data_IF_892101075481
#
_entry.id   IF_892101075481
#
_cell.length_a   1.000
_cell.length_b   1.000
_cell.length_c   1.000
_cell.angle_alpha   90.00
_cell.angle_beta   90.00
_cell.angle_gamma   90.00
#
_symmetry.space_group_name_H-M   'P 1'
#
loop_
_entity.id
_entity.type
_entity.pdbx_description
1 polymer ?
#
# COMPACT_ATOMS: atom_id res chain seq x y z
N UNK A 1 -12.51 -25.97 -0.64
CA UNK A 1 -12.49 -25.25 0.86
C UNK A 1 -13.59 -24.24 1.19
N UNK A 2 -14.28 -24.58 2.70
CA UNK A 2 -15.16 -23.57 2.82
C UNK A 2 -14.33 -22.55 3.10
N UNK A 3 -14.11 -22.08 2.44
CA UNK A 3 -13.68 -20.47 3.27
C UNK A 3 -14.85 -19.79 4.18
N UNK A 4 -14.76 -19.23 4.93
CA UNK A 4 -15.15 -18.63 5.73
C UNK A 4 -15.64 -17.22 5.09
N UNK A 5 -16.73 -16.82 4.51
CA UNK A 5 -17.22 -15.79 3.91
C UNK A 5 -17.24 -14.72 4.79
N UNK A 6 -15.75 -13.80 4.99
CA UNK A 6 -16.07 -12.60 5.49
C UNK A 6 -17.32 -11.69 4.85
N UNK A 7 -18.28 -11.31 5.57
CA UNK A 7 -19.02 -10.01 4.95
C UNK A 7 -18.08 -8.80 4.98
N UNK A 8 -18.80 -8.03 3.68
CA UNK A 8 -18.49 -6.32 3.66
C UNK A 8 -19.01 -5.71 3.61
N UNK A 9 -19.25 -4.45 4.33
CA UNK A 9 -20.32 -3.70 4.58
C UNK A 9 -19.74 -2.15 3.90
N UNK A 10 -20.41 -1.26 2.88
CA UNK A 10 -19.55 0.33 2.69
C UNK A 10 -19.97 1.35 4.13
N UNK A 11 -18.97 1.58 4.84
CA UNK A 11 -18.60 2.42 6.01
C UNK A 11 -19.07 4.22 5.64
N UNK A 12 -18.28 3.98 3.82
CA UNK A 12 -18.08 5.51 3.25
C UNK A 12 -18.17 5.43 1.77
N UNK A 13 -18.88 6.57 1.26
CA UNK A 13 -18.96 6.68 -0.48
C UNK A 13 -19.17 7.84 -0.40
N UNK A 14 -18.46 8.51 -1.08
CA UNK A 14 -18.41 9.81 -1.40
C UNK A 14 -17.51 10.20 -2.57
N UNK A 15 -17.79 11.57 -3.26
CA UNK A 15 -17.21 12.02 -4.53
C UNK A 15 -15.96 12.88 -3.12
N UNK A 16 -14.35 13.17 -3.73
CA UNK A 16 -13.72 13.58 -3.18
C UNK A 16 -13.10 14.56 -4.18
N UNK A 17 -12.49 15.50 -3.10
CA UNK A 17 -11.58 17.02 -4.10
C UNK A 17 -10.94 16.46 -5.14
N UNK A 18 -10.32 15.33 -5.45
CA UNK A 18 -9.77 14.96 -6.57
C UNK A 18 -10.33 14.73 -7.48
N UNK A 19 -9.92 15.71 -8.44
CA UNK A 19 -10.49 15.48 -9.91
C UNK A 19 -9.89 13.99 -10.93
N UNK A 20 -9.50 13.84 -11.73
CA UNK A 20 -8.96 12.79 -12.63
C UNK A 20 -8.19 12.78 -12.17
N UNK A 21 -7.41 11.37 -11.38
CA UNK A 21 -5.64 11.29 -11.31
C UNK A 21 -5.42 10.35 -11.89
N UNK A 22 -5.26 9.83 -12.89
CA UNK A 22 -4.32 8.20 -13.32
C UNK A 22 -2.68 8.32 -13.04
N UNK A 23 -2.40 9.37 -12.42
CA UNK A 23 -0.78 9.58 -12.70
C UNK A 23 0.05 8.83 -11.62
N UNK A 24 -0.44 8.80 -10.57
CA UNK A 24 0.30 8.59 -9.36
C UNK A 24 -0.27 6.91 -8.97
N UNK A 25 0.33 7.07 -7.36
CA UNK A 25 -0.35 6.40 -6.49
C UNK A 25 -1.25 6.81 -4.71
N UNK A 26 -1.94 6.10 -5.17
CA UNK A 26 -3.05 5.88 -3.99
C UNK A 26 -2.68 5.72 -3.14
N UNK A 27 -2.67 6.35 -1.23
CA UNK A 27 -2.49 5.74 0.02
C UNK A 27 -3.78 6.27 1.08
N UNK A 28 -3.19 5.31 2.17
CA UNK A 28 -4.57 6.18 3.06
C UNK A 28 -4.50 5.62 4.24
N UNK A 29 -4.03 6.89 5.23
CA UNK A 29 -3.29 7.03 6.36
C UNK A 29 -3.44 8.25 7.10
N UNK A 30 -3.76 8.19 8.37
CA UNK A 30 -3.44 9.67 9.16
C UNK A 30 -2.71 10.22 9.03
N UNK A 31 -3.15 11.37 8.08
CA UNK A 31 -2.55 12.60 8.07
C UNK A 31 -2.42 13.40 8.42
N UNK A 32 -3.55 13.86 9.30
CA UNK A 32 -4.36 15.45 9.82
C UNK A 32 -4.32 15.16 11.30
N UNK A 33 -3.80 13.50 12.19
CA UNK A 33 -3.73 13.56 13.54
C UNK A 33 -5.21 13.16 14.07
N UNK A 34 -6.52 12.86 13.14
CA UNK A 34 -7.48 12.92 13.90
C UNK A 34 -8.19 11.61 14.08
N UNK A 35 -7.15 10.49 14.15
CA UNK A 35 -7.31 8.87 14.35
C UNK A 35 -8.60 8.39 12.72
N UNK A 36 -8.50 8.89 12.20
CA UNK A 36 -9.42 8.87 11.13
C UNK A 36 -8.32 8.72 9.47
N UNK A 37 -7.96 7.64 8.82
CA UNK A 37 -7.39 7.61 7.73
C UNK A 37 -7.77 8.96 6.68
N UNK A 38 -6.54 9.51 6.47
CA UNK A 38 -6.87 9.91 5.41
C UNK A 38 -6.66 10.05 3.70
N UNK A 39 -7.33 10.59 3.02
CA UNK A 39 -6.86 9.77 1.24
C UNK A 39 -5.51 10.50 1.03
N UNK A 40 -4.74 10.09 0.87
CA UNK A 40 -3.01 10.52 0.18
C UNK A 40 -3.15 10.31 -1.52
N UNK A 41 -2.73 11.43 -2.31
CA UNK A 41 -2.36 10.78 -3.84
C UNK A 41 -1.04 11.42 -3.78
N UNK A 42 -0.20 11.05 -4.44
CA UNK A 42 1.30 11.12 -4.61
C UNK A 42 1.32 10.86 -6.01
N UNK A 43 1.20 12.18 -6.66
CA UNK A 43 1.19 12.51 -8.32
C UNK A 43 3.02 12.40 -8.65
N UNK A 44 3.31 11.92 -9.61
CA UNK A 44 4.54 11.39 -10.55
C UNK A 44 4.57 11.61 -11.46
N UNK A 45 3.58 12.08 -11.92
CA UNK A 45 3.90 12.38 -13.47
C UNK A 45 2.48 13.42 -14.08
N UNK A 46 3.20 14.08 -15.21
CA UNK A 46 2.47 15.55 -14.92
C UNK A 46 2.26 16.45 -13.92
N UNK A 47 3.18 16.55 -13.35
CA UNK A 47 3.24 17.37 -12.29
C UNK A 47 3.17 18.76 -12.51
N UNK A 48 2.68 20.15 -11.70
CA UNK A 48 2.83 21.14 -12.09
C UNK A 48 4.26 21.53 -11.88
N UNK A 49 5.05 21.20 -10.56
CA UNK A 49 6.11 22.03 -9.72
C UNK A 49 7.36 21.15 -10.46
N UNK A 50 7.48 19.74 -11.51
CA UNK A 50 8.39 19.11 -11.58
C UNK A 50 8.98 18.07 -10.40
N UNK A 51 8.34 17.94 -9.72
CA UNK A 51 9.13 17.00 -8.08
C UNK A 51 7.02 15.96 -8.03
N UNK A 52 7.42 15.15 -7.81
CA UNK A 52 6.60 14.66 -6.79
C UNK A 52 6.16 15.65 -5.83
N UNK A 53 4.29 15.08 -5.99
CA UNK A 53 3.32 16.19 -5.77
C UNK A 53 2.63 15.00 -4.65
N UNK A 54 2.47 15.73 -3.23
CA UNK A 54 1.83 14.99 -2.06
C UNK A 54 0.42 15.91 -1.82
N UNK A 55 -0.64 15.05 -2.43
CA UNK A 55 -1.85 15.84 -2.42
C UNK A 55 -3.09 14.91 -0.93
N UNK A 56 -3.86 15.46 0.25
CA UNK A 56 -4.24 15.18 1.09
C UNK A 56 -5.81 15.66 1.04
N UNK A 57 -6.70 14.40 1.32
CA UNK A 57 -7.92 15.08 1.25
C UNK A 57 -8.49 14.32 2.59
N UNK A 58 -9.39 15.09 3.48
CA UNK A 58 -9.30 14.92 4.77
C UNK A 58 -10.85 14.14 5.05
N UNK A 59 -10.26 12.94 6.19
CA UNK A 59 -11.63 12.37 6.27
C UNK A 59 -12.21 12.88 7.09
N UNK A 60 -12.02 14.20 8.18
CA UNK A 60 -13.05 15.38 9.16
C UNK A 60 -14.22 16.02 7.53
N UNK A 61 -13.06 16.32 6.60
CA UNK A 61 -14.21 16.67 5.33
C UNK A 61 -15.22 15.97 4.79
N UNK A 62 -14.92 14.59 5.18
CA UNK A 62 -15.90 13.58 4.37
C UNK A 62 -14.90 13.55 2.94
N UNK A 63 -13.76 13.93 2.84
CA UNK A 63 -12.67 13.83 1.55
C UNK A 63 -12.76 14.83 0.87
N UNK A 64 -13.98 15.65 1.33
CA UNK A 64 -14.00 16.64 -0.26
C UNK A 64 -13.47 18.01 0.11
N UNK A 65 -12.79 18.26 1.21
CA UNK A 65 -11.29 19.39 0.73
C UNK A 65 -10.35 18.79 1.14
N UNK A 66 -9.33 19.34 0.34
CA UNK A 66 -7.81 19.34 0.93
C UNK A 66 -6.69 19.68 1.88
N UNK A 67 -6.57 18.74 2.88
CA UNK A 67 -5.94 19.73 3.90
C UNK A 67 -4.44 19.73 3.45
N UNK A 68 -3.51 19.68 2.60
CA UNK A 68 -2.23 19.40 2.14
C UNK A 68 -2.42 19.45 0.55
N UNK A 69 -1.91 20.20 -0.47
CA UNK A 69 -1.27 20.32 -1.62
C UNK A 69 -0.15 20.80 -1.97
N UNK A 70 0.99 20.14 -2.21
CA UNK A 70 2.82 20.55 -1.66
C UNK A 70 3.32 19.59 -2.73
N UNK A 71 4.68 19.90 -3.54
CA UNK A 71 6.02 19.59 -4.00
C UNK A 71 6.49 18.97 -3.01
N UNK A 72 7.51 17.68 -3.42
CA UNK A 72 8.59 17.37 -2.69
C UNK A 72 10.05 17.51 -3.34
N UNK A 73 10.58 16.85 -2.17
CA UNK A 73 12.13 17.40 -3.07
C UNK A 73 12.88 15.83 -3.96
N UNK A 74 11.14 15.20 -4.65
CA UNK A 74 11.72 14.27 -5.56
C UNK A 74 11.39 14.73 -6.80
N UNK A 75 12.66 15.25 -7.31
CA UNK A 75 12.40 16.17 -8.70
C UNK A 75 12.41 14.99 -9.70
N UNK A 76 11.29 15.18 -10.37
CA UNK A 76 11.18 13.77 -11.63
C UNK A 76 12.42 13.26 -12.31
N UNK A 77 12.69 14.56 -12.98
CA UNK A 77 14.02 14.54 -13.78
C UNK A 77 15.21 13.55 -12.79
N UNK A 78 15.65 13.77 -12.08
CA UNK A 78 16.35 13.01 -11.19
C UNK A 78 16.27 11.28 -10.72
N UNK A 79 14.98 11.81 -9.84
CA UNK A 79 14.03 10.34 -9.55
C UNK A 79 13.19 10.06 -10.13
N UNK A 80 13.30 9.63 -12.00
CA UNK A 80 12.05 9.26 -12.12
C UNK A 80 11.32 8.24 -11.64
N UNK A 81 10.08 8.54 -11.86
CA UNK A 81 9.35 7.39 -11.02
C UNK A 81 8.94 6.20 -11.01
N UNK A 82 9.22 5.58 -12.46
CA UNK A 82 9.38 4.49 -13.27
C UNK A 82 10.59 3.85 -12.58
N UNK A 83 11.59 4.19 -11.68
CA UNK A 83 12.77 3.77 -11.22
C UNK A 83 12.02 3.17 -10.05
N UNK A 84 11.12 3.15 -9.26
CA UNK A 84 10.75 2.44 -8.11
C UNK A 84 9.54 2.29 -7.99
N UNK A 85 8.93 2.66 -6.32
CA UNK A 85 7.47 2.67 -6.41
C UNK A 85 8.00 3.79 -4.76
N UNK A 86 6.70 4.55 -4.88
CA UNK A 86 6.15 5.99 -3.67
C UNK A 86 5.45 4.71 -2.79
N UNK A 87 5.77 5.07 -1.47
CA UNK A 87 4.86 4.45 -0.71
C UNK A 87 5.06 5.69 0.59
N UNK A 88 3.72 5.26 1.61
CA UNK A 88 3.63 6.39 2.77
C UNK A 88 3.86 5.44 3.73
N UNK A 89 4.33 5.98 4.80
CA UNK A 89 4.58 5.29 6.53
C UNK A 89 5.32 6.36 7.44
N UNK A 90 5.07 5.91 8.61
CA UNK A 90 5.93 6.71 9.93
C UNK A 90 6.97 6.05 9.99
N UNK A 91 8.11 6.91 9.81
CA UNK A 91 9.92 6.33 9.46
C UNK A 91 10.76 7.27 10.10
N UNK A 92 10.15 8.46 10.42
CA UNK A 92 10.96 9.23 11.59
C UNK A 92 10.55 8.86 12.58
N UNK A 93 9.69 8.77 12.59
CA UNK A 93 8.13 8.87 14.65
C UNK A 93 7.75 10.14 14.10
N UNK A 94 7.71 10.83 13.17
CA UNK A 94 6.85 11.87 13.26
C UNK A 94 5.30 11.28 13.18
N UNK A 95 4.29 12.15 13.91
CA UNK A 95 2.88 12.02 13.55
C UNK A 95 2.05 11.75 12.54
N UNK A 96 2.84 12.61 11.30
CA UNK A 96 2.42 12.27 10.05
C UNK A 96 3.29 11.28 9.00
N UNK A 97 2.74 10.37 8.27
CA UNK A 97 4.14 9.42 7.47
C UNK A 97 4.19 10.32 6.74
N UNK A 98 5.59 9.43 6.47
CA UNK A 98 7.23 10.75 5.60
C UNK A 98 6.00 9.19 4.39
N UNK A 99 6.82 10.43 3.42
CA UNK A 99 7.01 9.99 1.60
C UNK A 99 8.47 9.34 1.63
N UNK A 100 8.14 7.72 1.22
CA UNK A 100 9.28 7.06 1.46
C UNK A 100 9.51 6.47 -0.42
N UNK A 101 10.45 6.54 -0.97
CA UNK A 101 11.14 6.23 -2.28
C UNK A 101 11.59 4.53 -2.65
N UNK A 102 11.24 3.81 -2.78
CA UNK A 102 12.11 2.66 -2.91
C UNK A 102 12.48 2.53 -4.47
N UNK A 103 13.59 2.65 -4.89
CA UNK A 103 14.37 2.71 -5.93
C UNK A 103 15.26 1.29 -6.05
N UNK A 104 14.33 1.06 -7.58
CA UNK A 104 14.86 -0.48 -7.69
C UNK A 104 15.18 -1.34 -9.36
N UNK A 105 15.84 0.67 -10.17
CA UNK A 105 16.46 0.53 -11.10
C UNK A 105 17.05 1.95 -11.44
N UNK A 106 18.08 1.67 -12.03
CA UNK A 106 19.49 2.74 -12.06
C UNK A 106 19.90 3.59 -10.97
N UNK A 107 19.88 2.55 -10.02
CA UNK A 107 20.61 2.73 -8.70
C UNK A 107 21.93 3.34 -8.38
N UNK A 108 22.37 4.27 -8.09
CA UNK A 108 23.97 4.74 -7.48
C UNK A 108 24.50 3.65 -7.28
N UNK A 109 24.51 2.50 -6.33
CA UNK A 109 24.65 1.40 -5.69
C UNK A 109 24.54 -0.07 -6.26
N UNK A 110 24.07 0.12 -7.34
CA UNK A 110 23.55 -1.01 -7.71
C UNK A 110 22.87 -1.90 -6.84
N UNK A 111 22.26 -1.53 -5.65
CA UNK A 111 21.58 -2.42 -4.72
C UNK A 111 20.22 -1.57 -4.38
N UNK A 112 19.00 -1.61 -4.31
CA UNK A 112 17.91 -1.21 -3.97
C UNK A 112 18.00 -0.24 -3.33
N UNK A 113 17.67 1.04 -3.24
CA UNK A 113 17.92 2.09 -2.59
C UNK A 113 16.43 2.62 -2.12
N UNK A 114 16.83 3.13 -0.66
CA UNK A 114 15.43 3.70 0.11
C UNK A 114 15.98 5.12 0.14
N UNK A 115 15.18 5.67 -0.13
CA UNK A 115 14.95 7.40 -0.07
C UNK A 115 14.08 7.91 0.86
N UNK A 116 13.66 8.37 1.87
CA UNK A 116 12.54 9.12 2.89
C UNK A 116 12.39 10.39 2.93
N UNK A 117 11.47 11.04 2.18
CA UNK A 117 11.12 12.74 2.54
C UNK A 117 10.48 12.89 3.40
N UNK A 118 11.00 13.02 4.72
CA UNK A 118 10.29 13.57 6.30
C UNK A 118 8.97 14.54 6.00
N UNK A 119 8.05 14.07 6.66
CA UNK A 119 6.99 14.92 6.72
C UNK A 119 6.83 16.09 7.45
N UNK A 120 7.72 16.03 8.61
CA UNK A 120 8.22 17.58 9.76
C UNK A 120 8.87 18.41 9.11
N UNK A 121 9.22 17.84 7.43
CA UNK A 121 10.37 18.86 7.18
C UNK A 121 9.06 19.23 5.81
N UNK A 122 7.73 19.02 6.00
CA UNK A 122 6.71 19.31 4.65
C UNK A 122 6.88 18.47 3.10
N UNK A 123 7.91 17.67 3.50
CA UNK A 123 8.61 16.27 2.39
C UNK A 123 10.12 17.55 1.62
N UNK A 124 10.42 18.31 2.32
CA UNK A 124 11.35 19.44 1.42
C UNK A 124 12.91 18.37 1.73
N UNK A 125 12.54 17.95 2.86
CA UNK A 125 14.18 17.30 3.12
C UNK A 125 14.31 15.83 3.06
N UNK A 126 15.39 15.08 2.47
CA UNK A 126 15.68 13.69 3.36
C UNK A 126 15.92 13.60 4.33
N UNK A 127 15.25 13.00 5.25
CA UNK A 127 15.89 12.40 5.93
C UNK A 127 16.86 11.09 5.88
N UNK A 128 16.98 10.55 4.83
CA UNK A 128 17.47 8.81 4.48
C UNK A 128 17.62 8.80 3.17
N UNK A 129 18.79 8.45 3.05
CA UNK A 129 19.29 8.20 1.54
C UNK A 129 20.05 6.97 1.80
N UNK A 130 19.75 5.50 1.34
CA UNK A 130 20.46 4.48 1.46
C UNK A 130 20.59 3.23 1.12
N UNK A 131 21.26 2.56 0.83
CA UNK A 131 21.26 0.95 0.06
C UNK A 131 20.87 0.47 1.09
N UNK A 132 20.22 -1.01 0.07
CA UNK A 132 19.83 -2.35 0.76
C UNK A 132 20.72 -3.30 1.07
N UNK A 133 20.07 -4.37 1.63
CA UNK A 133 21.31 -5.85 1.40
C UNK A 133 20.69 -6.13 0.10
N UNK A 134 19.26 -5.61 -0.92
CA UNK A 134 19.12 -6.29 -1.96
C UNK A 134 19.27 -6.04 -3.26
N UNK A 135 20.66 -6.69 -4.08
CA UNK A 135 20.87 -5.99 -5.19
C UNK A 135 19.46 -5.62 -6.39
N UNK A 136 19.94 -4.54 -6.82
CA UNK A 136 18.92 -3.83 -7.93
C UNK A 136 18.72 -5.29 -8.76
N UNK A 137 19.81 -6.32 -9.05
CA UNK A 137 19.28 -7.46 -10.05
C UNK A 137 18.32 -8.14 -9.69
N UNK A 138 17.03 -7.88 -10.39
CA UNK A 138 15.93 -9.06 -10.15
C UNK A 138 14.67 -7.98 -9.16
N UNK A 139 15.01 -6.89 -8.47
CA UNK A 139 14.43 -5.99 -7.86
C UNK A 139 12.98 -5.75 -8.69
N UNK A 140 12.82 -5.89 -9.49
CA UNK A 140 11.76 -6.06 -10.49
C UNK A 140 10.47 -6.92 -11.08
N UNK A 141 11.15 -8.01 -10.12
CA UNK A 141 10.12 -9.67 -10.15
C UNK A 141 9.42 -9.68 -9.25
N UNK A 142 9.40 -8.69 -8.58
CA UNK A 142 8.11 -8.70 -7.74
C UNK A 142 7.29 -7.47 -6.81
N UNK A 143 6.38 -7.64 -5.86
CA UNK A 143 6.15 -6.17 -5.33
C UNK A 143 7.17 -5.86 -4.47
N UNK A 144 7.44 -4.21 -3.83
CA UNK A 144 8.31 -3.52 -2.63
C UNK A 144 7.26 -3.12 -1.85
N UNK A 145 7.38 -3.39 -0.57
CA UNK A 145 6.50 -2.53 0.70
C UNK A 145 7.71 -2.21 1.69
N UNK A 146 6.73 -1.68 2.76
CA UNK A 146 7.45 -1.13 3.52
C UNK A 146 6.27 -1.16 5.28
N UNK A 147 6.56 -2.08 6.35
CA UNK A 147 5.62 -2.43 7.42
C UNK A 147 7.35 -2.81 8.39
N UNK A 148 6.48 -2.40 9.69
CA UNK A 148 7.21 -3.43 11.19
C UNK A 148 6.98 -4.86 11.08
N UNK A 149 7.73 -5.21 10.57
CA UNK A 149 8.03 -7.09 9.54
C UNK A 149 8.07 -7.81 11.50
N UNK A 150 9.03 -7.28 11.93
CA UNK A 150 9.50 -8.14 13.25
C UNK A 150 8.86 -7.63 14.89
N UNK A 151 8.30 -6.50 14.80
CA UNK A 151 7.46 -5.76 15.79
C UNK A 151 8.62 -4.89 16.98
N UNK A 152 10.26 -4.66 16.44
CA UNK A 152 10.34 -4.04 16.90
C UNK A 152 10.26 -2.22 16.47
N UNK A 153 9.29 -1.72 15.68
CA UNK A 153 8.72 -0.74 15.79
C UNK A 153 10.01 0.24 14.61
N UNK A 154 10.56 0.02 13.58
CA UNK A 154 10.86 0.34 12.62
C UNK A 154 10.11 -0.17 11.33
N UNK A 155 10.46 0.82 10.48
CA UNK A 155 9.77 -0.14 9.25
C UNK A 155 10.69 -0.36 8.44
N UNK A 156 10.15 -1.74 8.41
CA UNK A 156 11.11 -2.57 6.97
C UNK A 156 10.87 -3.23 6.23
N UNK A 157 11.61 -2.81 5.02
CA UNK A 157 12.10 -2.90 3.54
C UNK A 157 11.48 -4.39 3.62
N UNK A 158 10.30 -4.37 2.86
CA UNK A 158 9.89 -5.88 2.59
C UNK A 158 9.43 -6.08 0.95
N UNK A 159 10.49 -7.40 0.39
CA UNK A 159 10.25 -7.51 -1.06
C UNK A 159 9.27 -8.86 -1.51
N UNK A 160 8.11 -9.17 -1.92
CA UNK A 160 7.83 -10.16 -2.53
C UNK A 160 7.50 -10.62 -3.60
N UNK A 161 8.82 -11.54 -4.25
CA UNK A 161 8.95 -11.90 -5.07
C UNK A 161 7.94 -13.09 -5.80
N UNK A 162 7.40 -12.82 -6.90
CA UNK A 162 6.46 -13.19 -7.73
C UNK A 162 6.65 -14.12 -8.83
N UNK A 163 7.73 -13.30 -9.75
CA UNK A 163 8.32 -13.54 -11.08
C UNK A 163 9.41 -14.60 -10.78
N UNK A 164 10.01 -15.24 -11.71
CA UNK A 164 10.93 -16.29 -12.45
C UNK A 164 11.19 -17.03 -11.32
N UNK A 165 10.13 -18.11 -10.50
CA UNK A 165 10.36 -18.79 -9.34
C UNK A 165 9.62 -19.63 -9.99
N UNK A 166 10.60 -21.25 -10.19
CA UNK A 166 10.26 -22.27 -10.25
C UNK A 166 9.23 -23.08 -9.79
N UNK A 167 9.00 -22.98 -8.40
CA UNK A 167 7.83 -23.66 -7.62
C UNK A 167 6.97 -22.92 -7.67
N UNK A 168 6.81 -21.92 -8.32
CA UNK A 168 5.42 -21.22 -8.33
C UNK A 168 4.82 -20.32 -7.22
N UNK A 169 5.21 -20.83 -6.04
CA UNK A 169 4.95 -20.00 -4.64
C UNK A 169 6.34 -18.61 -4.61
N UNK A 170 5.66 -17.61 -4.14
CA UNK A 170 6.60 -16.23 -3.59
C UNK A 170 7.54 -16.51 -2.75
N UNK A 171 8.35 -15.72 -2.81
CA UNK A 171 9.39 -15.70 -1.99
C UNK A 171 9.41 -14.26 -1.50
N UNK A 172 9.44 -14.42 0.36
CA UNK A 172 9.45 -13.12 0.89
C UNK A 172 10.78 -13.09 2.13
N UNK A 173 11.69 -11.68 0.73
CA UNK A 173 12.37 -11.01 2.00
C UNK A 173 12.57 -9.75 2.54
N UNK A 174 12.80 -9.82 4.08
CA UNK A 174 12.41 -8.58 4.66
C UNK A 174 14.21 -8.11 4.98
N UNK A 175 14.32 -7.11 4.91
CA UNK A 175 15.61 -6.10 5.60
C UNK A 175 15.14 -5.37 6.56
N UNK A 176 16.25 -5.24 7.63
CA UNK A 176 15.69 -4.84 8.58
C UNK A 176 15.81 -3.33 9.18
N UNK A 177 14.65 -2.70 8.95
CA UNK A 177 14.68 -0.85 9.24
C UNK A 177 15.38 -0.68 10.41
N UNK A 178 15.75 -1.22 11.57
CA UNK A 178 16.91 -0.91 12.55
C UNK A 178 18.33 -1.22 12.26
N UNK A 179 18.28 -1.91 11.18
CA UNK A 179 20.26 -1.68 10.74
C UNK A 179 19.66 -1.18 9.35
N UNK A 180 19.09 0.20 9.15
CA UNK A 180 19.10 1.33 7.70
C UNK A 180 19.17 -0.51 6.52
N UNK A 181 18.71 -1.21 6.77
CA UNK A 181 18.05 -2.17 5.58
C UNK A 181 19.43 -2.74 5.08
N UNK A 182 20.85 -3.12 6.43
CA UNK A 182 22.17 -3.60 5.92
C UNK A 182 22.03 -5.12 6.08
N UNK A 183 21.00 -5.59 6.75
CA UNK A 183 20.70 -6.86 7.17
C UNK A 183 19.25 -7.62 6.77
N UNK A 184 19.28 -8.48 5.84
CA UNK A 184 18.03 -9.31 6.03
C UNK A 184 17.86 -10.07 7.10
N UNK A 185 16.62 -9.68 7.59
CA UNK A 185 16.06 -10.30 8.89
C UNK A 185 14.95 -11.72 8.44
N UNK A 186 14.31 -11.81 7.29
CA UNK A 186 13.55 -13.07 6.81
C UNK A 186 13.66 -13.44 5.37
N UNK A 187 13.86 -14.54 4.86
CA UNK A 187 13.56 -15.33 3.43
C UNK A 187 13.31 -16.58 3.54
N UNK A 188 12.07 -16.64 3.42
CA UNK A 188 11.06 -17.65 3.21
C UNK A 188 10.31 -17.92 2.40
N UNK A 189 10.16 -18.93 1.37
CA UNK A 189 9.33 -19.57 0.40
C UNK A 189 7.88 -19.09 0.94
N UNK A 190 7.17 -18.82 0.57
CA UNK A 190 5.51 -19.19 0.94
C UNK A 190 5.48 -20.69 0.46
N UNK A 191 4.13 -20.93 1.76
CA UNK A 191 3.52 -22.01 1.61
C UNK A 191 2.13 -22.09 0.36
N UNK A 192 2.28 -21.27 -0.40
CA UNK A 192 0.77 -20.89 -1.30
C UNK A 192 1.44 -20.77 -2.54
N UNK A 193 0.95 -21.17 -3.74
CA UNK A 193 0.97 -20.90 -5.08
C UNK A 193 0.51 -19.38 -5.32
N UNK A 194 1.09 -18.37 -6.01
CA UNK A 194 1.20 -17.11 -6.60
C UNK A 194 -0.03 -16.83 -7.41
N UNK A 195 -1.30 -16.45 -7.60
CA UNK A 195 -2.36 -16.22 -8.42
C UNK A 195 -1.15 -14.86 -9.23
N UNK A 196 -1.32 -15.00 -10.86
CA UNK A 196 -0.39 -13.75 -11.72
C UNK A 196 -1.06 -13.01 -11.71
N UNK A 197 -2.19 -13.02 -11.13
CA UNK A 197 -3.09 -11.27 -11.32
C UNK A 197 -3.02 -11.02 -9.94
N UNK A 198 -3.15 -9.40 -10.03
CA UNK A 198 -3.48 -8.61 -8.58
C UNK A 198 -2.47 -8.32 -7.69
N UNK A 199 -2.61 -7.73 -6.60
CA UNK A 199 -1.45 -6.84 -5.93
C UNK A 199 -1.50 -7.59 -4.43
N UNK A 200 -0.39 -7.92 -3.75
CA UNK A 200 0.10 -8.23 -2.63
C UNK A 200 0.38 -7.13 -1.78
N UNK A 201 -0.14 -7.30 -0.78
CA UNK A 201 -0.03 -5.92 0.33
C UNK A 201 -0.32 -6.76 1.92
N UNK A 202 0.04 -5.97 2.93
CA UNK A 202 -0.10 -6.36 4.21
C UNK A 202 -1.45 -5.72 5.33
N UNK A 203 -1.19 -6.17 6.42
CA UNK A 203 -2.10 -5.96 7.53
C UNK A 203 -1.52 -6.08 9.02
N UNK A 204 -1.38 -5.38 10.25
CA UNK A 204 -1.13 -6.07 10.94
C UNK A 204 -2.24 -6.55 11.22
N UNK A 205 -2.12 -7.65 11.84
CA UNK A 205 -3.72 -8.64 12.67
C UNK A 205 -3.47 -8.26 14.31
N UNK A 206 -4.52 -7.55 14.79
CA UNK A 206 -4.67 -7.31 15.91
C UNK A 206 -4.24 -8.14 17.43
N UNK A 207 -5.14 -9.40 16.65
CA UNK A 207 -4.78 -10.38 18.04
C UNK A 207 -3.16 -11.08 17.92
N UNK A 208 -2.46 -11.85 16.71
CA UNK A 208 -1.49 -11.65 16.69
C UNK A 208 -0.59 -11.33 16.69
N UNK A 209 -0.74 -9.81 16.34
CA UNK A 209 0.34 -8.87 16.44
C UNK A 209 1.13 -8.73 15.26
N UNK A 210 1.23 -9.72 14.42
CA UNK A 210 1.88 -10.32 13.39
C UNK A 210 1.36 -9.50 12.11
N UNK A 211 2.52 -9.31 10.95
CA UNK A 211 2.19 -8.91 9.77
C UNK A 211 1.41 -10.34 8.90
N UNK A 212 0.09 -9.75 8.66
CA UNK A 212 -0.62 -10.85 7.77
C UNK A 212 -0.59 -10.07 6.25
N UNK A 213 -0.45 -10.84 5.15
CA UNK A 213 -0.12 -10.65 3.67
C UNK A 213 -1.72 -10.78 3.25
N UNK A 214 -2.15 -9.77 2.09
CA UNK A 214 -3.26 -9.83 1.33
C UNK A 214 -2.63 -9.45 0.36
N UNK A 215 -3.32 -10.76 -0.25
CA UNK A 215 -3.32 -10.72 -2.23
C UNK A 215 -4.44 -10.02 -2.61
N UNK A 216 -4.49 -9.36 -3.07
CA UNK A 216 -6.21 -8.55 -3.85
C UNK A 216 -6.16 -8.96 -4.88
N UNK A 217 -7.42 -9.73 -6.02
CA UNK A 217 -7.42 -9.72 -6.92
C UNK A 217 -8.27 -8.77 -7.76
N UNK A 218 -7.74 -7.67 -8.30
CA UNK A 218 -8.83 -6.90 -8.80
C UNK A 218 -8.58 -7.17 -11.09
N UNK A 219 -7.97 -8.39 -11.01
CA UNK A 219 -8.25 -9.21 -12.33
C UNK A 219 -9.85 -9.53 -12.62
N UNK A 220 -9.55 -10.38 -13.85
CA UNK A 220 -10.96 -11.40 -14.22
C UNK A 220 -10.80 -12.52 -13.11
N UNK A 221 -11.91 -12.25 -12.21
CA UNK A 221 -12.77 -12.87 -11.47
C UNK A 221 -13.97 -14.04 -11.65
N UNK A 222 -14.40 -14.79 -11.29
CA UNK A 222 -15.44 -15.62 -11.89
C UNK A 222 -17.10 -15.17 -11.66
N UNK A 223 -16.84 -14.56 -10.26
CA UNK A 223 -17.54 -13.84 -9.51
C UNK A 223 -17.58 -11.66 -10.71
N UNK A 224 -16.99 -11.89 -11.22
CA UNK A 224 -16.77 -10.32 -11.84
C UNK A 224 -16.64 -9.08 -10.45
N UNK A 225 -16.56 -9.51 -9.39
CA UNK A 225 -16.07 -9.10 -8.14
C UNK A 225 -14.58 -8.91 -7.54
N UNK A 226 -13.82 -7.47 -7.27
CA UNK A 226 -12.67 -8.10 -6.22
C UNK A 226 -12.73 -8.77 -5.11
N UNK A 227 -11.71 -9.48 -4.96
CA UNK A 227 -11.52 -10.80 -3.95
C UNK A 227 -10.01 -10.62 -2.93
N UNK A 228 -10.24 -10.62 -2.26
CA UNK A 228 -8.88 -10.45 -1.28
C UNK A 228 -9.30 -12.10 -0.36
N UNK A 229 -7.21 -12.58 -0.21
CA UNK A 229 -6.99 -13.66 0.52
C UNK A 229 -6.12 -13.13 1.33
N UNK A 230 -6.02 -13.59 2.99
CA UNK A 230 -5.11 -13.29 4.11
C UNK A 230 -4.40 -14.73 3.93
N UNK A 231 -3.14 -14.19 3.75
CA UNK A 231 -1.86 -15.29 4.35
C UNK A 231 -1.34 -15.05 5.46
N UNK A 232 -1.63 -15.63 6.51
CA UNK A 232 -1.51 -14.99 7.95
C UNK A 232 0.06 -15.21 8.54
N UNK A 233 1.06 -14.45 8.60
CA UNK A 233 1.61 -14.53 9.62
C UNK A 233 2.14 -15.42 10.89
N UNK A 234 1.24 -15.72 11.37
CA UNK A 234 0.93 -16.59 12.45
C UNK A 234 0.90 -17.78 12.22
N UNK A 235 0.81 -18.18 10.91
CA UNK A 235 1.22 -19.30 10.26
C UNK A 235 2.79 -19.57 9.49
N UNK A 236 3.12 -18.25 10.03
CA UNK A 236 4.52 -18.54 8.80
C UNK A 236 4.15 -18.34 7.31
N UNK A 237 2.93 -17.47 6.75
CA UNK A 237 2.95 -17.75 5.73
C UNK A 237 2.67 -19.08 4.87
N UNK A 238 2.54 -19.88 5.34
CA UNK A 238 2.02 -21.31 5.27
C UNK A 238 0.89 -21.60 4.20
N UNK A 239 -0.29 -20.90 5.07
CA UNK A 239 -1.70 -21.49 4.28
C UNK A 239 -2.45 -20.52 4.42
N UNK A 240 -3.11 -20.26 3.45
CA UNK A 240 -4.14 -19.26 3.57
C UNK A 240 -5.45 -19.48 4.69
N UNK A 241 -6.24 -18.49 5.00
CA UNK A 241 -7.04 -18.68 6.10
C UNK A 241 -8.03 -18.12 5.76
N UNK A 242 -8.64 -17.12 5.53
CA UNK A 242 -9.98 -15.96 5.15
C UNK A 242 -9.70 -15.87 3.44
N UNK A 243 -11.09 -15.31 2.58
CA UNK A 243 -10.91 -15.04 1.73
C UNK A 243 -12.45 -14.38 2.01
N UNK A 244 -12.35 -13.18 0.93
CA UNK A 244 -13.62 -12.27 1.16
C UNK A 244 -13.32 -11.73 -0.43
N UNK A 245 -15.00 -12.13 -1.31
CA UNK A 245 -15.34 -10.99 -2.05
C UNK A 245 -16.41 -9.31 -1.63
N UNK A 246 -15.31 -8.40 -2.08
CA UNK A 246 -16.21 -6.77 -2.28
C UNK A 246 -17.79 -6.95 -3.12
N UNK A 247 -18.06 -5.80 -2.63
CA UNK A 247 -19.18 -5.38 -3.61
C UNK A 247 -18.29 -4.74 -4.33
N UNK A 248 -17.21 -4.55 -4.48
CA UNK A 248 -16.56 -3.45 -6.11
C UNK A 248 -16.07 -4.60 -6.84
N UNK A 249 -16.60 -3.61 -8.11
CA UNK A 249 -16.33 -5.02 -9.65
C UNK A 249 -14.96 -4.93 -9.87
N UNK A 250 -14.21 -6.14 -10.25
CA UNK A 250 -13.15 -6.12 -11.03
C UNK A 250 -13.25 -5.11 -12.45
N UNK A 251 -12.22 -4.80 -12.88
CA UNK A 251 -11.76 -4.03 -14.03
C UNK A 251 -12.07 -5.20 -14.83
N UNK A 252 -14.01 -5.78 -15.41
CA UNK A 252 -14.49 -6.49 -16.63
C UNK A 252 -14.66 -5.28 -17.69
N UNK A 253 -13.47 -5.76 -18.74
CA UNK A 253 -13.43 -4.49 -19.53
C UNK A 253 -12.64 -3.22 -19.22
N UNK A 254 -11.21 -3.40 -19.19
CA UNK A 254 -10.02 -2.11 -19.75
C UNK A 254 -10.76 -0.70 -19.76
N UNK A 255 -11.34 -0.77 -18.19
CA UNK A 255 -11.29 0.46 -17.28
C UNK A 255 -10.26 0.85 -16.42
N UNK A 256 -9.16 1.54 -16.64
CA UNK A 256 -8.21 1.56 -15.75
C UNK A 256 -8.36 2.52 -14.69
N UNK A 257 -9.49 2.74 -14.10
CA UNK A 257 -9.79 4.03 -13.59
C UNK A 257 -10.53 3.52 -12.21
N UNK A 258 -9.89 2.58 -11.34
CA UNK A 258 -9.82 2.32 -10.26
C UNK A 258 -8.43 1.80 -9.51
N UNK A 259 -8.17 2.34 -8.34
CA UNK A 259 -7.45 1.36 -6.99
C UNK A 259 -8.04 0.77 -5.87
N UNK A 260 -7.65 -0.69 -5.30
CA UNK A 260 -8.35 -1.03 -4.67
C UNK A 260 -7.09 -1.30 -3.87
N UNK A 261 -7.01 -0.73 -2.23
CA UNK A 261 -6.26 -1.05 -1.36
C UNK A 261 -6.47 -1.64 -0.32
N UNK A 262 -5.76 -2.27 0.48
CA UNK A 262 -6.10 -2.91 1.80
C UNK A 262 -5.42 -1.73 2.76
N UNK A 263 -5.92 -1.42 3.84
CA UNK A 263 -5.90 0.18 4.61
C UNK A 263 -6.06 -0.30 6.01
N UNK A 264 -5.75 0.41 6.91
CA UNK A 264 -6.29 0.82 8.47
C UNK A 264 -7.39 1.97 8.26
N UNK A 265 -8.53 2.16 8.52
CA UNK A 265 -9.55 2.96 9.27
C UNK A 265 -8.85 4.06 10.08
N UNK A 266 -9.10 3.65 11.06
CA UNK A 266 -8.78 3.83 11.90
C UNK A 266 -6.93 2.87 13.27
N UNK A 267 -6.66 3.64 13.55
CA UNK A 267 -5.35 2.68 14.28
C UNK A 267 -5.70 1.50 14.53
N UNK A 268 -6.30 1.37 15.62
CA UNK A 268 -7.56 -0.09 15.64
C UNK A 268 -8.62 -0.77 15.50
N UNK A 269 -8.85 -0.08 14.07
CA UNK A 269 -9.58 -1.01 13.17
C UNK A 269 -8.74 -2.33 12.71
N UNK A 270 -9.28 -3.04 12.43
CA UNK A 270 -8.96 -4.02 11.50
C UNK A 270 -8.99 -3.46 9.93
N UNK A 271 -8.29 -4.51 9.15
CA UNK A 271 -8.44 -3.99 7.53
C UNK A 271 -9.57 -3.43 7.12
N UNK A 272 -9.64 -2.65 5.92
CA UNK A 272 -10.51 -2.48 5.15
C UNK A 272 -10.33 -2.39 3.88
N UNK A 273 -11.19 -2.68 2.93
CA UNK A 273 -10.77 -2.52 1.62
C UNK A 273 -10.96 -0.60 1.30
N UNK A 274 -10.31 -0.14 0.65
CA UNK A 274 -10.55 1.26 0.02
C UNK A 274 -10.55 1.24 -1.25
N UNK A 275 -11.94 1.60 -2.13
CA UNK A 275 -11.54 1.79 -3.57
C UNK A 275 -11.66 3.35 -4.05
N UNK A 276 -10.61 3.77 -5.02
CA UNK A 276 -10.88 4.88 -4.93
C UNK A 276 -11.06 4.97 -7.13
N UNK A 277 -12.16 5.60 -7.11
CA UNK A 277 -12.23 5.44 -8.43
C UNK A 277 -12.22 6.27 -9.52
N UNK A 278 -11.56 7.13 -9.88
CA UNK A 278 -12.07 8.35 -10.74
C UNK A 278 -12.99 7.85 -12.18
N UNK A 279 -13.25 8.99 -12.91
CA UNK A 279 -13.91 8.70 -13.87
C UNK A 279 -13.46 8.44 -14.98
N UNK A 280 -13.47 8.61 -16.67
CA UNK A 280 -12.74 8.78 -17.88
C UNK A 280 -12.56 10.36 -17.73
N UNK A 281 -12.29 11.08 -18.95
CA UNK A 281 -12.37 12.26 -18.96
C UNK A 281 -13.72 13.06 -19.30
N UNK A 282 -14.90 12.21 -19.36
CA UNK A 282 -16.50 12.79 -19.10
C UNK A 282 -16.26 13.25 -18.05
N UNK A 283 -15.71 12.62 -16.72
CA UNK A 283 -16.29 12.22 -15.43
C UNK A 283 -15.46 12.77 -14.72
N UNK A 284 -15.03 13.80 -14.36
CA UNK A 284 -13.97 14.63 -14.36
C UNK A 284 -13.10 14.63 -12.81
N UNK A 285 -14.32 13.53 -11.57
CA UNK A 285 -14.68 13.38 -10.51
C UNK A 285 -13.70 12.19 -9.47
N UNK A 286 -13.32 12.17 -8.74
CA UNK A 286 -12.53 10.71 -8.28
C UNK A 286 -13.51 10.42 -6.91
N UNK A 287 -14.28 9.21 -6.96
CA UNK A 287 -15.52 8.57 -6.02
C UNK A 287 -14.17 7.73 -4.83
N UNK A 288 -14.90 8.30 -3.78
CA UNK A 288 -14.21 6.96 -2.52
C UNK A 288 -14.93 5.67 -2.05
N UNK A 289 -14.76 4.92 -2.25
CA UNK A 289 -15.50 4.02 -1.46
C UNK A 289 -15.06 2.99 -0.65
N UNK A 290 -15.08 2.63 1.11
CA UNK A 290 -14.31 2.10 1.75
C UNK A 290 -15.44 1.04 2.37
N UNK A 291 -15.13 0.08 2.48
CA UNK A 291 -15.54 -1.51 2.70
C UNK A 291 -14.83 -1.97 4.18
N UNK A 292 -15.81 -2.00 4.91
CA UNK A 292 -15.01 -2.52 6.17
C UNK A 292 -15.28 -4.38 6.02
N UNK A 293 -14.05 -4.74 6.33
CA UNK A 293 -14.02 -6.54 6.20
C UNK A 293 -13.99 -6.93 7.89
N UNK A 294 -15.21 -7.85 7.83
CA UNK A 294 -15.66 -8.59 9.03
C UNK A 294 -15.01 -10.06 8.85
N UNK A 295 -15.06 -10.43 10.06
CA UNK A 295 -13.36 -12.18 10.19
C UNK A 295 -12.00 -11.12 10.20
N UNK A 296 -10.95 -12.31 10.69
CA UNK A 296 -9.80 -12.18 10.80
C UNK A 296 -9.61 -10.73 12.18
N UNK A 297 -10.52 -11.48 13.44
CA UNK A 297 -10.48 -11.33 14.78
C UNK A 297 -11.48 -9.90 15.12
N UNK A 298 -11.74 -9.36 14.35
CA UNK A 298 -12.48 -8.26 14.76
C UNK A 298 -13.78 -8.64 14.80
N UNK A 299 -14.55 -7.98 15.89
CA UNK A 299 -16.40 -8.24 15.88
C UNK A 299 -16.59 -7.08 15.17
N UNK A 300 -18.22 -7.21 15.35
CA UNK A 300 -19.11 -6.41 14.70
C UNK A 300 -18.86 -4.62 15.24
N UNK A 301 -18.50 -4.45 16.76
CA UNK A 301 -19.04 -3.53 17.33
C UNK A 301 -17.24 -2.30 17.56
N UNK A 302 -16.74 -2.64 17.11
CA UNK A 302 -15.07 -1.77 17.05
C UNK A 302 -15.01 -0.81 16.39
N UNK A 303 -16.15 -0.20 15.39
CA UNK A 303 -16.29 0.82 14.59
C UNK A 303 -17.33 2.02 15.00
N UNK A 304 -17.48 2.64 16.05
CA UNK A 304 -18.07 4.07 15.60
C UNK A 304 -17.33 4.89 15.58
#
# INVERSE_FOLDING_TARGET
MTHEIAFTESIRKTITAFDFEPNGYWSFHDYTGNGTADLIYIKTKETGSGCVEIHVASSESNYEEFALQIPTVFEIENEPPENGTFVMGHFAGDPKPDLIFIKTKNTGTHCVEVHVASAASDYQEYYLQTPSVFAETGANLGTWTMADFNGDGSLDLIYIRTRSIMSGCPVIWVAGGASDFQKKIYDRQMGVQAPNTGRWTFTKNLISKKLDFVWVNTGFTASGKVEAFVLPGSNGYQRWSTAFQSTFDTNYYNDPISSVMVAKYTEDSPFCLVQVKWGDTTFMTTELEILKVWGHGAQPEEWT
#
